data_IF_103159856220
#
_entry.id   IF_103159856220
#
_cell.length_a   1.000
_cell.length_b   1.000
_cell.length_c   1.000
_cell.angle_alpha   90.00
_cell.angle_beta   90.00
_cell.angle_gamma   90.00
#
_symmetry.space_group_name_H-M   'P 1'
#
loop_
_entity.id
_entity.type
_entity.pdbx_description
1 polymer ?
#
# COMPACT_ATOMS: atom_id res chain seq x y z
N UNK A 1 10.83 -10.36 -17.07
CA UNK A 1 11.69 -11.17 -15.18
C UNK A 1 10.38 -10.68 -14.38
N UNK A 2 11.10 -11.62 -13.33
CA UNK A 2 9.71 -11.03 -12.24
C UNK A 2 11.00 -11.73 -10.53
N UNK A 3 11.09 -11.02 -9.37
CA UNK A 3 11.99 -11.10 -8.31
C UNK A 3 11.04 -11.29 -7.33
N UNK A 4 10.72 -12.66 -7.10
CA UNK A 4 10.07 -12.85 -5.68
C UNK A 4 10.75 -13.05 -4.32
N UNK A 5 10.29 -12.29 -3.34
CA UNK A 5 10.98 -12.39 -1.91
C UNK A 5 9.55 -12.52 -0.70
N UNK A 6 9.87 -13.51 0.20
CA UNK A 6 8.96 -13.90 1.00
C UNK A 6 9.81 -14.79 2.22
N UNK A 7 8.99 -14.70 2.94
CA UNK A 7 9.95 -15.66 4.41
C UNK A 7 10.24 -17.16 4.15
N UNK A 8 11.99 -17.14 4.88
CA UNK A 8 11.85 -18.48 4.57
C UNK A 8 11.57 -20.08 4.47
N UNK A 9 10.73 -20.08 5.70
CA UNK A 9 9.68 -21.72 5.36
C UNK A 9 8.90 -21.86 3.92
N UNK A 10 8.24 -20.84 3.32
CA UNK A 10 7.14 -20.28 2.71
C UNK A 10 8.40 -20.39 1.35
N UNK A 11 9.39 -20.15 0.97
CA UNK A 11 9.46 -19.12 0.02
C UNK A 11 10.08 -20.00 -1.34
N UNK A 12 10.79 -21.11 -1.29
CA UNK A 12 10.88 -22.37 -1.16
C UNK A 12 10.28 -22.94 -2.30
N UNK A 13 8.68 -23.40 -1.26
CA UNK A 13 7.85 -23.59 -2.48
C UNK A 13 6.74 -22.57 -3.31
N UNK A 14 7.25 -21.24 -2.77
CA UNK A 14 6.55 -20.35 -3.72
C UNK A 14 7.29 -20.28 -5.04
N UNK A 15 8.67 -20.33 -4.99
CA UNK A 15 9.70 -20.55 -6.09
C UNK A 15 9.20 -21.65 -7.44
N UNK A 16 9.23 -22.25 -6.32
CA UNK A 16 8.65 -23.83 -7.09
C UNK A 16 7.29 -23.46 -7.88
N UNK A 17 6.40 -23.08 -6.80
CA UNK A 17 5.09 -23.23 -7.58
C UNK A 17 5.01 -22.12 -8.65
N UNK A 18 6.22 -21.00 -8.44
CA UNK A 18 5.71 -20.03 -9.48
C UNK A 18 6.62 -20.11 -10.97
N UNK A 19 7.69 -21.21 -10.54
CA UNK A 19 8.26 -21.65 -12.09
C UNK A 19 7.50 -22.91 -12.67
N UNK A 20 6.49 -23.23 -12.17
CA UNK A 20 5.89 -24.34 -12.30
C UNK A 20 5.19 -23.97 -13.26
N UNK A 21 4.27 -22.91 -12.90
CA UNK A 21 3.37 -22.21 -13.50
C UNK A 21 3.22 -21.12 -14.44
N UNK A 22 4.66 -20.25 -14.24
CA UNK A 22 4.95 -19.13 -14.88
C UNK A 22 6.62 -19.36 -15.64
N UNK A 23 6.86 -20.25 -15.72
CA UNK A 23 8.55 -20.37 -15.32
C UNK A 23 8.60 -20.46 -17.49
N UNK A 24 7.61 -20.42 -18.30
CA UNK A 24 7.91 -20.37 -19.89
C UNK A 24 7.88 -18.60 -19.85
N UNK A 25 7.19 -18.07 -18.93
CA UNK A 25 7.19 -16.59 -19.70
C UNK A 25 7.58 -15.95 -18.62
N UNK A 26 8.63 -15.91 -17.23
CA UNK A 26 9.17 -15.41 -16.65
C UNK A 26 10.38 -15.99 -16.26
N UNK A 27 11.12 -15.14 -16.08
CA UNK A 27 12.83 -15.58 -15.23
C UNK A 27 12.52 -15.14 -14.18
N UNK A 28 12.35 -15.91 -13.34
CA UNK A 28 12.14 -15.82 -11.82
C UNK A 28 13.61 -15.61 -11.35
N UNK A 29 13.52 -14.33 -10.26
CA UNK A 29 14.85 -14.23 -9.51
C UNK A 29 14.31 -14.36 -7.84
N UNK A 30 14.67 -14.92 -7.06
CA UNK A 30 14.34 -14.64 -5.62
C UNK A 30 15.60 -13.99 -4.38
N UNK A 31 14.29 -13.28 -3.45
CA UNK A 31 15.76 -13.10 -2.21
C UNK A 31 15.14 -13.93 -0.90
N UNK A 32 16.40 -14.16 -0.25
CA UNK A 32 15.38 -14.50 0.95
C UNK A 32 15.42 -14.22 2.12
N UNK A 33 14.20 -13.95 3.25
CA UNK A 33 14.41 -12.96 4.60
C UNK A 33 13.96 -14.21 5.52
N UNK A 34 15.61 -14.20 6.11
CA UNK A 34 15.50 -15.01 7.29
C UNK A 34 15.36 -14.08 8.26
N UNK A 35 13.92 -13.97 8.97
CA UNK A 35 13.61 -13.17 10.06
C UNK A 35 13.87 -13.90 11.42
N UNK A 36 14.41 -15.06 11.27
CA UNK A 36 14.96 -15.85 12.16
C UNK A 36 16.15 -15.90 12.98
N UNK A 37 17.10 -15.32 12.15
CA UNK A 37 18.39 -15.16 12.28
C UNK A 37 18.53 -13.81 12.19
N UNK A 38 19.14 -13.57 13.77
CA UNK A 38 20.02 -12.19 14.51
C UNK A 38 20.80 -12.05 13.69
N UNK A 39 21.57 -12.44 13.02
CA UNK A 39 22.94 -12.43 12.49
C UNK A 39 23.29 -10.99 11.65
N UNK A 40 24.35 -10.72 12.02
CA UNK A 40 24.79 -9.68 10.98
C UNK A 40 24.49 -10.02 9.45
N UNK A 41 24.88 -10.73 9.01
CA UNK A 41 24.54 -11.88 7.61
C UNK A 41 23.38 -11.78 7.00
N UNK A 42 22.33 -12.59 8.22
CA UNK A 42 20.98 -12.42 7.35
C UNK A 42 20.29 -10.98 7.46
N UNK A 43 20.71 -10.19 8.21
CA UNK A 43 20.35 -8.73 7.96
C UNK A 43 21.25 -8.06 6.86
N UNK A 44 22.38 -8.56 6.28
CA UNK A 44 22.83 -8.04 5.10
C UNK A 44 21.82 -8.54 4.05
N UNK A 45 21.65 -9.93 4.01
CA UNK A 45 20.84 -10.66 3.00
C UNK A 45 19.66 -9.80 2.79
N UNK A 46 18.80 -9.46 3.91
CA UNK A 46 17.19 -9.08 3.88
C UNK A 46 17.51 -7.40 3.57
N UNK A 47 18.83 -6.49 4.12
CA UNK A 47 18.90 -5.22 3.64
C UNK A 47 19.32 -5.22 1.41
N UNK A 48 20.26 -6.47 1.03
CA UNK A 48 20.58 -6.88 -0.31
C UNK A 48 18.54 -6.88 -1.03
N UNK A 49 18.02 -7.70 -0.49
CA UNK A 49 16.54 -8.08 -0.89
C UNK A 49 16.11 -6.49 -1.28
N UNK A 50 15.73 -6.00 0.22
CA UNK A 50 14.93 -4.48 -0.31
C UNK A 50 15.60 -3.42 -0.91
N UNK A 51 17.11 -3.74 -1.16
CA UNK A 51 17.11 -2.92 -2.23
C UNK A 51 16.98 -2.88 -3.51
N UNK A 52 17.09 -4.74 -3.95
CA UNK A 52 16.77 -4.52 -5.12
C UNK A 52 15.00 -4.92 -5.80
N UNK A 53 14.25 -4.90 -4.58
CA UNK A 53 13.02 -4.79 -4.62
C UNK A 53 12.20 -3.34 -5.00
N UNK A 54 13.21 -2.38 -4.10
CA UNK A 54 13.16 -0.73 -3.93
C UNK A 54 13.65 -0.55 -5.24
N UNK A 55 14.43 -1.46 -6.39
CA UNK A 55 15.06 -1.02 -7.39
C UNK A 55 14.08 -1.70 -8.60
N UNK A 56 12.91 -2.65 -8.51
CA UNK A 56 11.82 -3.09 -9.46
C UNK A 56 11.22 -2.23 -10.03
N UNK A 57 10.56 -1.99 -11.46
CA UNK A 57 9.88 -0.96 -12.11
C UNK A 57 8.15 -0.91 -11.51
N UNK A 58 8.12 -1.77 -10.90
CA UNK A 58 6.91 -2.26 -10.33
C UNK A 58 7.14 -3.41 -9.34
N UNK A 59 5.88 -3.09 -8.25
CA UNK A 59 5.66 -4.09 -6.97
C UNK A 59 4.08 -4.32 -6.89
N UNK A 60 4.27 -5.59 -6.22
CA UNK A 60 3.19 -5.84 -5.90
C UNK A 60 3.43 -7.26 -4.79
N UNK A 61 2.64 -6.49 -3.44
CA UNK A 61 2.64 -6.74 -1.84
C UNK A 61 1.14 -6.55 -1.13
N UNK A 62 1.46 -6.77 -0.14
CA UNK A 62 0.76 -6.29 1.00
C UNK A 62 1.18 -4.99 1.91
N UNK A 63 0.63 -3.93 2.23
CA UNK A 63 1.07 -2.74 2.54
C UNK A 63 0.85 -3.31 3.77
N UNK A 64 -0.13 -4.26 4.47
CA UNK A 64 0.10 -5.31 5.80
C UNK A 64 1.62 -5.17 6.47
N UNK A 65 2.33 -5.44 5.29
CA UNK A 65 4.09 -5.81 5.52
C UNK A 65 5.11 -4.22 5.99
N UNK A 66 5.31 -4.06 7.22
CA UNK A 66 6.22 -3.07 6.84
C UNK A 66 7.50 -2.98 6.41
N UNK A 67 7.95 -4.81 6.18
CA UNK A 67 8.92 -5.10 4.62
C UNK A 67 8.23 -4.34 3.28
N UNK A 68 7.56 -4.29 2.97
CA UNK A 68 6.77 -3.80 1.60
C UNK A 68 6.72 -2.34 1.87
N UNK A 69 6.30 -1.41 2.90
CA UNK A 69 6.21 0.05 3.29
C UNK A 69 7.83 0.28 2.85
N UNK A 70 8.42 0.05 3.74
CA UNK A 70 10.07 0.12 4.03
C UNK A 70 10.62 -0.08 2.41
N UNK A 71 10.20 -1.12 1.54
CA UNK A 71 10.65 -1.10 0.07
C UNK A 71 9.61 -0.26 -0.70
N UNK A 72 8.90 0.43 -0.49
CA UNK A 72 8.12 1.64 -1.24
C UNK A 72 8.60 2.74 -1.03
N UNK A 73 9.12 2.98 0.23
CA UNK A 73 9.62 4.41 0.60
C UNK A 73 11.01 4.81 0.36
N UNK A 74 11.64 2.98 0.20
CA UNK A 74 13.24 3.23 -0.69
C UNK A 74 12.99 3.68 -2.18
N UNK A 75 11.80 3.10 -2.53
CA UNK A 75 11.73 3.22 -4.42
C UNK A 75 11.65 4.44 -4.71
N UNK A 76 11.12 5.52 -3.72
CA UNK A 76 10.99 7.16 -3.56
C UNK A 76 11.83 7.76 -3.87
N UNK A 77 12.72 7.60 -3.15
CA UNK A 77 14.55 7.65 -3.33
C UNK A 77 14.96 7.21 -4.09
N UNK A 78 14.78 6.34 -4.42
CA UNK A 78 15.58 5.52 -5.97
C UNK A 78 15.32 5.76 -7.00
N UNK A 79 13.87 6.72 -7.51
CA UNK A 79 13.07 6.53 -8.73
C UNK A 79 12.29 8.00 -8.75
N UNK A 80 12.28 8.50 -8.13
CA UNK A 80 11.68 10.20 -7.91
C UNK A 80 10.24 9.94 -7.57
N UNK A 81 9.26 10.30 -8.68
CA UNK A 81 7.83 10.00 -8.51
C UNK A 81 7.64 8.43 -8.60
N UNK A 82 7.39 7.56 -7.40
CA UNK A 82 7.23 6.27 -8.01
C UNK A 82 6.35 5.40 -7.13
N UNK A 83 4.90 6.77 -7.04
CA UNK A 83 3.84 6.76 -6.46
C UNK A 83 2.94 5.68 -6.76
N UNK A 84 2.97 5.44 -8.27
CA UNK A 84 2.15 4.22 -8.78
C UNK A 84 2.99 3.11 -9.50
N UNK A 85 3.69 3.10 -8.91
CA UNK A 85 4.79 2.05 -9.05
C UNK A 85 4.37 0.69 -8.53
N UNK A 86 3.35 0.97 -7.43
CA UNK A 86 2.97 -0.33 -6.89
C UNK A 86 1.31 -0.65 -6.40
N UNK A 87 1.02 -1.92 -6.10
CA UNK A 87 -0.09 -2.57 -5.77
C UNK A 87 0.06 -3.37 -4.64
N UNK A 88 -1.09 -2.67 -3.61
CA UNK A 88 -1.21 -3.16 -2.72
C UNK A 88 -2.09 -4.35 -2.69
N UNK A 89 -1.97 -5.91 -2.29
CA UNK A 89 -3.52 -5.94 -2.22
C UNK A 89 -4.04 -6.34 -1.34
N UNK A 90 -4.23 -5.77 0.19
CA UNK A 90 -5.08 -5.31 1.19
C UNK A 90 -5.07 -3.92 1.33
N UNK A 91 -4.12 -2.98 1.74
CA UNK A 91 -4.46 -1.86 2.41
C UNK A 91 -3.60 -0.29 1.16
N UNK A 92 -4.29 0.60 1.21
CA UNK A 92 -3.87 1.59 0.92
C UNK A 92 -1.93 1.98 1.92
N UNK A 93 -1.30 2.67 0.97
CA UNK A 93 -0.28 3.15 1.67
C UNK A 93 -0.41 3.96 2.88
N UNK A 94 -0.24 3.67 4.11
CA UNK A 94 -0.80 4.46 5.33
C UNK A 94 0.41 5.13 6.51
N UNK A 95 0.74 6.63 6.29
CA UNK A 95 1.24 7.34 6.77
C UNK A 95 -0.03 7.85 7.36
N UNK A 96 -0.77 7.88 6.83
CA UNK A 96 -2.23 8.65 7.18
C UNK A 96 -3.52 8.09 6.95
N UNK A 97 -4.30 7.58 7.53
CA UNK A 97 -5.52 6.91 6.66
C UNK A 97 -6.85 8.16 6.52
N UNK A 98 -6.56 9.40 6.70
CA UNK A 98 -7.17 10.75 6.52
C UNK A 98 -7.60 10.91 4.97
N UNK A 99 -8.73 10.18 4.23
CA UNK A 99 -9.06 11.22 3.00
C UNK A 99 -10.18 12.02 3.22
N UNK A 100 -10.20 12.99 1.81
CA UNK A 100 -11.23 14.07 1.75
C UNK A 100 -12.34 13.86 0.46
N UNK A 101 -13.65 14.14 0.91
CA UNK A 101 -14.76 13.78 -0.29
C UNK A 101 -14.32 14.55 -1.06
N UNK A 102 -14.24 14.40 -1.93
CA UNK A 102 -14.04 16.00 -3.20
C UNK A 102 -15.17 16.39 -4.08
N UNK A 103 -16.72 15.86 -3.43
CA UNK A 103 -17.70 16.26 -3.92
C UNK A 103 -18.80 15.64 -2.79
N UNK A 104 -20.21 16.52 -2.48
CA UNK A 104 -21.52 15.42 -2.00
C UNK A 104 -21.39 14.22 -3.44
N UNK A 105 -21.50 13.28 -2.04
CA UNK A 105 -22.00 11.83 -2.21
C UNK A 105 -23.29 11.55 -1.28
N UNK A 106 -24.41 11.67 -1.99
CA UNK A 106 -26.14 11.02 -1.44
C UNK A 106 -26.26 9.97 -2.39
N UNK A 107 -25.88 8.93 -1.30
CA UNK A 107 -26.39 7.10 -1.72
C UNK A 107 -27.81 7.33 -2.33
N UNK A 108 -27.80 6.82 -2.91
CA UNK A 108 -30.12 6.29 -4.15
C UNK A 108 -30.73 5.70 -2.57
N UNK A 109 -31.81 6.05 -2.49
CA UNK A 109 -32.66 5.31 -1.31
C UNK A 109 -32.89 4.19 -2.03
N UNK A 110 -34.06 3.99 -2.92
CA UNK A 110 -34.42 2.95 -3.81
C UNK A 110 -33.40 2.06 -4.49
N UNK A 111 -32.33 2.37 -4.93
CA UNK A 111 -31.38 2.02 -5.16
C UNK A 111 -29.76 1.43 -5.02
N UNK A 112 -29.04 1.74 -3.94
CA UNK A 112 -27.78 1.85 -3.56
C UNK A 112 -26.98 1.11 -3.92
N UNK A 113 -25.85 0.83 -4.21
CA UNK A 113 -24.74 0.03 -5.57
C UNK A 113 -24.06 -0.98 -4.06
N UNK A 114 -24.18 -0.44 -2.78
CA UNK A 114 -23.77 -1.22 -1.72
C UNK A 114 -24.64 -1.23 -0.42
N UNK A 115 -24.75 -2.16 -0.02
CA UNK A 115 -25.44 -1.96 1.67
C UNK A 115 -24.54 -0.69 2.40
N UNK A 116 -25.35 -0.58 3.26
CA UNK A 116 -24.42 1.03 4.35
C UNK A 116 -24.00 1.69 3.37
N UNK A 117 -24.38 2.14 2.33
CA UNK A 117 -23.75 3.56 1.84
C UNK A 117 -23.20 4.38 2.86
N UNK A 118 -21.97 5.35 2.71
CA UNK A 118 -21.87 6.59 3.43
C UNK A 118 -22.40 7.52 2.98
N UNK A 119 -22.71 8.92 3.55
CA UNK A 119 -23.71 10.06 2.99
C UNK A 119 -21.76 11.20 3.46
N UNK A 120 -21.52 11.70 2.42
CA UNK A 120 -20.44 12.43 2.94
C UNK A 120 -20.37 13.83 2.16
N UNK A 121 -20.61 15.09 2.77
CA UNK A 121 -20.65 16.37 1.45
C UNK A 121 -19.08 16.71 1.59
N UNK A 122 -18.87 17.85 0.19
CA UNK A 122 -17.54 17.90 0.04
C UNK A 122 -16.62 18.29 1.32
N UNK A 123 -15.26 17.73 1.04
CA UNK A 123 -14.41 18.52 1.97
C UNK A 123 -14.45 17.55 3.42
N UNK A 124 -15.77 16.85 3.72
CA UNK A 124 -15.87 16.15 4.83
C UNK A 124 -14.32 15.49 4.51
N UNK A 125 -13.85 14.73 5.92
CA UNK A 125 -12.76 13.86 6.48
C UNK A 125 -13.23 12.79 6.34
N UNK A 126 -12.75 11.78 6.03
CA UNK A 126 -13.04 10.26 5.57
C UNK A 126 -12.18 9.51 6.36
N UNK A 127 -12.26 8.53 7.26
CA UNK A 127 -10.98 7.84 7.75
C UNK A 127 -11.81 6.23 7.03
N UNK A 128 -10.79 5.15 6.35
CA UNK A 128 -10.57 4.74 5.70
C UNK A 128 -9.99 3.30 7.12
N UNK A 129 -11.36 2.67 7.25
CA UNK A 129 -11.25 1.34 7.99
C UNK A 129 -10.93 -0.10 7.78
N UNK A 130 -11.02 -0.33 6.20
CA UNK A 130 -11.10 -1.21 5.80
C UNK A 130 -9.94 -1.47 4.74
N UNK A 131 -9.41 -2.95 4.31
CA UNK A 131 -8.76 -3.09 2.83
C UNK A 131 -9.12 -2.76 2.08
N UNK A 132 -8.40 -1.90 1.07
CA UNK A 132 -9.19 -1.50 -0.43
C UNK A 132 -9.91 -3.24 -1.04
N UNK A 133 -11.30 -2.77 -1.40
CA UNK A 133 -12.00 -3.57 -1.98
C UNK A 133 -11.47 -3.57 -3.41
N UNK A 134 -11.48 -4.69 -4.36
CA UNK A 134 -11.53 -4.61 -5.82
C UNK A 134 -12.85 -4.22 -6.58
N UNK A 135 -14.01 -3.41 -5.84
CA UNK A 135 -15.50 -2.69 -6.10
C UNK A 135 -15.34 -1.76 -6.21
N UNK A 136 -14.43 -0.78 -5.66
CA UNK A 136 -14.40 0.25 -5.56
C UNK A 136 -14.96 0.94 -4.79
N UNK A 137 -15.10 0.24 -3.48
CA UNK A 137 -15.53 0.90 -2.53
C UNK A 137 -14.29 0.42 -1.58
N UNK A 138 -15.19 1.40 -0.33
CA UNK A 138 -14.22 1.11 0.73
C UNK A 138 -14.98 1.79 2.03
N UNK A 139 -14.58 0.62 3.17
CA UNK A 139 -15.51 0.64 4.66
C UNK A 139 -14.68 2.17 4.91
N UNK A 140 -15.59 3.02 5.39
CA UNK A 140 -14.56 4.34 5.91
C UNK A 140 -15.74 5.20 7.40
N UNK A 141 -15.00 5.99 7.87
CA UNK A 141 -16.23 6.68 8.86
C UNK A 141 -15.83 7.63 8.06
N UNK A 142 -17.25 8.84 8.51
CA UNK A 142 -16.90 10.22 7.80
C UNK A 142 -16.52 11.01 9.52
N UNK A 143 -15.89 11.92 9.90
CA UNK A 143 -15.83 12.79 10.98
C UNK A 143 -16.60 13.44 11.32
N UNK A 144 -17.63 14.11 10.56
CA UNK A 144 -18.37 15.04 10.79
C UNK A 144 -19.31 14.53 11.09
N UNK A 145 -20.54 13.06 10.63
CA UNK A 145 -21.45 12.42 11.18
C UNK A 145 -21.15 11.41 12.12
N UNK A 146 -19.68 11.18 12.50
CA UNK A 146 -19.48 9.93 12.96
C UNK A 146 -20.08 8.19 12.90
N UNK A 147 -20.46 8.42 11.53
CA UNK A 147 -20.90 7.25 10.84
C UNK A 147 -20.12 6.59 10.08
N UNK A 148 -20.27 5.24 10.12
CA UNK A 148 -19.33 4.62 9.01
C UNK A 148 -20.16 3.78 7.99
N UNK A 149 -19.58 3.65 6.87
CA UNK A 149 -20.36 2.94 5.33
C UNK A 149 -19.48 2.62 4.64
N UNK A 150 -20.26 2.32 3.66
CA UNK A 150 -19.12 1.74 2.05
C UNK A 150 -19.06 3.27 1.38
N UNK A 151 -17.90 3.41 1.22
CA UNK A 151 -17.81 5.08 0.08
C UNK A 151 -16.90 5.09 -1.06
N UNK A 152 -17.54 5.20 -1.98
CA UNK A 152 -16.98 5.02 -3.33
C UNK A 152 -15.82 5.84 -3.71
N UNK A 153 -14.09 5.00 -3.43
CA UNK A 153 -13.19 5.60 -3.38
C UNK A 153 -12.41 6.62 -4.64
N UNK A 154 -12.73 6.46 -5.89
CA UNK A 154 -12.88 7.69 -6.85
C UNK A 154 -13.83 8.90 -6.55
N UNK A 155 -14.31 9.34 -5.73
CA UNK A 155 -14.72 10.38 -4.73
C UNK A 155 -13.79 10.93 -3.90
N UNK A 156 -12.65 10.10 -3.15
CA UNK A 156 -11.65 10.37 -2.69
C UNK A 156 -10.40 11.03 -2.83
N UNK A 157 -9.76 12.04 -1.96
CA UNK A 157 -8.54 12.73 -2.48
C UNK A 157 -7.83 12.36 -1.46
N UNK A 158 -6.52 12.43 -1.03
CA UNK A 158 -5.51 12.50 0.08
C UNK A 158 -5.99 13.99 0.81
N UNK A 159 -6.12 13.80 2.05
CA UNK A 159 -6.28 15.04 2.86
C UNK A 159 -4.93 15.22 3.76
N UNK A 160 -4.30 16.28 3.01
CA UNK A 160 -2.65 17.01 3.25
C UNK A 160 -2.97 17.67 4.12
N UNK A 161 -2.07 17.36 5.24
CA UNK A 161 -1.53 17.88 6.68
C UNK A 161 -0.46 18.50 6.54
N UNK A 162 -0.77 19.98 6.75
CA UNK A 162 0.20 20.55 7.10
C UNK A 162 0.99 21.37 8.12
N UNK A 163 2.61 21.04 8.47
CA UNK A 163 2.68 21.46 9.74
C UNK A 163 4.09 22.11 9.28
N UNK A 164 4.59 23.38 10.19
CA UNK A 164 5.02 24.20 10.33
C UNK A 164 6.41 23.39 10.82
N UNK A 165 7.31 22.76 10.41
CA UNK A 165 8.91 22.56 10.75
C UNK A 165 9.72 23.72 10.84
N UNK A 166 10.52 23.66 12.05
CA UNK A 166 11.69 25.04 11.63
C UNK A 166 12.54 24.64 10.58
N UNK A 167 12.88 25.48 9.76
CA UNK A 167 14.02 25.69 8.85
C UNK A 167 15.16 25.09 9.19
N UNK A 168 15.74 24.48 9.02
CA UNK A 168 17.34 24.27 9.20
C UNK A 168 18.39 25.29 8.75
N UNK A 169 18.19 26.83 9.00
CA UNK A 169 19.04 28.05 8.74
C UNK A 169 20.36 27.64 9.00
N UNK A 170 20.99 26.89 9.76
CA UNK A 170 22.47 26.51 9.77
C UNK A 170 22.75 25.33 9.56
N UNK A 171 22.35 24.41 8.67
CA UNK A 171 22.86 23.68 7.75
C UNK A 171 24.07 24.13 6.33
N UNK A 172 25.29 24.12 7.09
CA UNK A 172 26.31 24.27 6.10
C UNK A 172 26.89 22.78 5.36
#
# INVERSE_FOLDING_TARGET
MLFVAADLPILKDIVEETKHKWGDRYEVYHGIFNTQNDSKEAFTEILAVFRILAKCQFIVCTFSSNACQLVYELMQVYQGDAVENIHSLDYIYEMNKELEATTEYKPPQEHPIMPEELWAEKEDVIEALSPVHQDGFIRAKNYRSEKEGNFPMYLLKKHLKFENFSIFANIQ
#
